data_IF_722049463343
#
_entry.id   IF_722049463343
#
_cell.length_a   1.000
_cell.length_b   1.000
_cell.length_c   1.000
_cell.angle_alpha   90.00
_cell.angle_beta   90.00
_cell.angle_gamma   90.00
#
_symmetry.space_group_name_H-M   'P 1'
#
loop_
_entity.id
_entity.type
_entity.pdbx_description
1 polymer ?
#
# COMPACT_ATOMS: atom_id res chain seq x y z
N UNK A 1 -0.69 23.26 -20.70
CA UNK A 1 0.08 23.05 -19.18
C UNK A 1 0.60 21.56 -18.96
N UNK A 2 0.08 20.09 -18.65
CA UNK A 2 0.50 19.13 -18.64
C UNK A 2 1.17 18.53 -19.38
N UNK A 3 0.90 18.68 -20.87
CA UNK A 3 1.33 18.39 -22.15
C UNK A 3 2.94 18.72 -22.14
N UNK A 4 3.11 20.32 -21.74
CA UNK A 4 4.17 20.86 -22.03
C UNK A 4 5.31 20.54 -20.51
N UNK A 5 4.78 20.49 -19.29
CA UNK A 5 5.49 19.41 -18.57
C UNK A 5 6.14 18.25 -18.80
N UNK A 6 5.37 17.23 -19.31
CA UNK A 6 5.84 16.35 -19.89
C UNK A 6 6.61 15.88 -21.23
N UNK A 7 6.42 17.30 -21.85
CA UNK A 7 7.54 17.44 -23.30
C UNK A 7 8.65 17.63 -22.22
N UNK A 8 9.08 18.55 -21.79
CA UNK A 8 10.18 19.02 -20.54
C UNK A 8 10.89 17.78 -20.36
N UNK A 9 9.99 17.42 -19.44
CA UNK A 9 10.61 15.86 -18.87
C UNK A 9 11.38 14.96 -19.88
N UNK A 10 10.39 14.46 -20.71
CA UNK A 10 10.83 13.74 -22.02
C UNK A 10 12.54 14.65 -22.52
N UNK A 11 12.26 15.85 -22.51
CA UNK A 11 13.66 16.10 -23.63
C UNK A 11 14.80 16.40 -22.29
N UNK A 12 14.51 16.34 -21.11
CA UNK A 12 15.17 16.74 -20.43
C UNK A 12 15.62 15.75 -19.10
N UNK A 13 14.92 15.19 -18.70
CA UNK A 13 14.77 13.85 -18.00
C UNK A 13 14.03 14.78 -16.54
N UNK A 14 14.50 13.94 -15.39
CA UNK A 14 14.01 13.36 -14.30
C UNK A 14 14.08 15.31 -13.70
N UNK A 15 15.43 15.56 -13.87
CA UNK A 15 16.05 16.90 -12.77
C UNK A 15 15.71 18.30 -13.47
N UNK A 16 14.52 17.99 -14.40
CA UNK A 16 13.98 19.43 -15.04
C UNK A 16 12.44 19.34 -13.84
N UNK A 17 11.86 18.34 -13.23
CA UNK A 17 10.56 17.89 -12.75
C UNK A 17 11.40 18.29 -10.90
N UNK A 18 12.23 17.66 -10.34
CA UNK A 18 13.09 17.77 -9.32
C UNK A 18 13.72 18.78 -8.65
N UNK A 19 14.38 19.36 -9.59
CA UNK A 19 15.69 20.58 -9.09
C UNK A 19 15.28 21.80 -10.26
N UNK A 20 14.45 21.52 -11.39
CA UNK A 20 14.33 22.74 -12.39
C UNK A 20 13.29 23.35 -12.54
N UNK A 21 12.90 24.43 -13.28
CA UNK A 21 11.97 25.14 -13.42
C UNK A 21 10.22 24.87 -13.07
N UNK A 22 9.89 23.25 -13.25
CA UNK A 22 9.13 22.94 -13.37
C UNK A 22 8.74 22.54 -11.37
N UNK A 23 9.81 22.25 -10.75
CA UNK A 23 9.98 22.38 -9.51
C UNK A 23 9.96 23.68 -8.60
N UNK A 24 10.43 24.63 -9.08
CA UNK A 24 10.13 25.99 -9.14
C UNK A 24 8.60 26.63 -9.04
N UNK A 25 8.29 26.38 -10.42
CA UNK A 25 6.74 26.47 -10.44
C UNK A 25 5.92 26.16 -9.30
N UNK A 26 5.76 24.26 -9.21
CA UNK A 26 5.26 23.88 -8.58
C UNK A 26 4.93 24.20 -6.83
N UNK A 27 6.75 24.46 -6.73
CA UNK A 27 6.95 25.07 -5.10
C UNK A 27 5.72 26.57 -4.67
N UNK A 28 5.95 27.38 -5.97
CA UNK A 28 5.31 28.87 -6.22
C UNK A 28 4.15 28.55 -5.64
N UNK A 29 3.75 28.11 -6.52
CA UNK A 29 2.09 27.41 -6.49
C UNK A 29 1.30 27.09 -5.41
N UNK A 30 1.87 26.09 -4.62
CA UNK A 30 1.82 25.68 -3.42
C UNK A 30 1.92 26.51 -2.43
N UNK A 31 2.71 27.29 -2.26
CA UNK A 31 2.98 28.37 -1.06
C UNK A 31 1.66 29.26 -1.41
N UNK A 32 1.74 29.71 -2.41
CA UNK A 32 0.60 30.79 -2.55
C UNK A 32 -0.74 30.43 -2.38
N UNK A 33 -0.91 28.70 -2.39
CA UNK A 33 -2.40 28.45 -1.73
C UNK A 33 -2.29 27.95 -0.75
N UNK A 34 -0.98 28.91 0.36
CA UNK A 34 -0.96 28.33 1.67
C UNK A 34 -0.31 27.28 2.24
N UNK A 35 0.12 26.79 0.94
CA UNK A 35 0.75 25.14 1.74
C UNK A 35 2.78 25.21 2.05
N UNK A 36 3.13 24.83 2.39
CA UNK A 36 4.19 24.71 3.04
C UNK A 36 5.76 24.03 2.62
N UNK A 37 5.35 23.71 1.13
CA UNK A 37 6.65 23.14 0.32
C UNK A 37 7.66 24.13 0.55
N UNK A 38 8.74 23.50 0.50
CA UNK A 38 10.13 23.98 -0.27
C UNK A 38 10.74 23.95 -1.18
N UNK A 39 11.54 24.12 -2.07
CA UNK A 39 12.15 23.27 -3.29
C UNK A 39 13.23 22.20 -2.92
N UNK A 40 13.83 22.51 -1.66
CA UNK A 40 14.65 21.11 -1.38
C UNK A 40 13.62 19.56 -1.03
N UNK A 41 12.33 19.78 -0.66
CA UNK A 41 11.11 18.78 -1.01
C UNK A 41 11.23 17.94 -2.11
N UNK A 42 11.41 18.52 -2.92
CA UNK A 42 11.16 18.06 -4.47
C UNK A 42 12.93 17.63 -4.49
N UNK A 43 13.93 18.63 -4.52
CA UNK A 43 15.26 18.27 -4.88
C UNK A 43 15.84 17.46 -4.15
N UNK A 44 15.55 16.97 -2.49
CA UNK A 44 15.83 16.16 -1.78
C UNK A 44 15.53 14.98 -1.89
N UNK A 45 14.15 14.67 -2.63
CA UNK A 45 13.32 13.52 -2.78
C UNK A 45 14.27 12.22 -3.73
N UNK A 46 14.34 11.15 -3.23
CA UNK A 46 14.68 10.03 -3.76
C UNK A 46 13.98 8.66 -4.00
N UNK A 47 13.97 7.98 -4.76
CA UNK A 47 13.34 6.63 -5.20
C UNK A 47 14.06 5.65 -3.96
N UNK A 48 13.72 4.42 -3.47
CA UNK A 48 13.81 3.81 -2.75
C UNK A 48 14.07 2.73 -3.33
N UNK A 49 14.69 1.47 -3.15
CA UNK A 49 14.56 0.47 -3.98
C UNK A 49 14.75 -1.18 -2.71
N UNK A 50 13.87 -1.57 -2.18
CA UNK A 50 13.69 -2.30 -1.07
C UNK A 50 13.18 -3.66 -1.89
N UNK A 51 13.91 -5.01 -1.00
CA UNK A 51 13.55 -5.95 -1.05
C UNK A 51 11.97 -6.60 -1.54
N UNK A 52 11.20 -6.96 -2.13
CA UNK A 52 10.31 -7.66 -2.07
C UNK A 52 10.23 -8.28 -1.37
N UNK A 53 8.49 -8.86 -0.42
CA UNK A 53 7.84 -9.86 0.29
C UNK A 53 8.15 -11.18 -0.75
N UNK A 54 8.26 -12.20 -0.13
CA UNK A 54 8.48 -13.47 -1.00
C UNK A 54 7.41 -14.53 0.04
N UNK A 55 6.87 -15.69 -0.37
CA UNK A 55 6.33 -16.39 0.21
C UNK A 55 5.65 -17.92 -0.65
N UNK A 56 5.16 -18.78 0.01
CA UNK A 56 5.07 -20.00 -0.43
C UNK A 56 3.67 -19.64 -0.11
N UNK A 57 2.56 -20.30 -1.38
CA UNK A 57 1.05 -20.89 -0.71
C UNK A 57 0.63 -21.95 -2.30
N UNK A 58 0.31 -23.05 -1.43
CA UNK A 58 -0.21 -24.30 -2.35
C UNK A 58 0.66 -24.32 -3.44
N UNK A 59 2.14 -24.13 -2.84
CA UNK A 59 3.01 -24.72 -3.68
C UNK A 59 3.75 -23.72 -5.13
N UNK A 60 2.70 -22.58 -5.12
CA UNK A 60 3.37 -21.12 -5.93
C UNK A 60 3.66 -20.56 -4.99
N UNK A 61 4.67 -19.68 -5.79
CA UNK A 61 5.54 -18.51 -5.23
C UNK A 61 5.15 -17.13 -5.40
N UNK A 62 4.79 -16.34 -4.52
CA UNK A 62 4.25 -15.17 -4.52
C UNK A 62 5.22 -13.79 -4.11
N UNK A 63 5.54 -12.80 -5.12
CA UNK A 63 6.60 -11.95 -4.98
C UNK A 63 5.96 -10.77 -4.96
N UNK A 64 5.29 -9.80 -4.01
CA UNK A 64 4.40 -8.46 -3.97
C UNK A 64 4.92 -7.63 -3.32
N UNK A 65 5.09 -6.56 -3.05
CA UNK A 65 5.23 -5.42 -2.78
C UNK A 65 5.93 -5.27 -1.03
N UNK A 66 7.01 -4.78 -0.60
CA UNK A 66 7.25 -4.19 0.38
C UNK A 66 6.51 -3.32 1.26
N UNK A 67 6.93 -2.57 2.42
CA UNK A 67 6.71 -2.07 3.27
C UNK A 67 7.41 -0.63 2.61
N UNK A 68 6.78 0.65 2.59
CA UNK A 68 5.49 0.84 3.36
C UNK A 68 4.34 0.70 2.59
N UNK A 69 4.08 -0.43 1.55
CA UNK A 69 3.21 -0.96 1.23
C UNK A 69 2.29 -2.10 1.80
N UNK A 70 1.48 -2.14 2.77
CA UNK A 70 1.23 -3.23 3.95
C UNK A 70 0.26 -4.05 3.27
N UNK A 71 -0.29 -3.87 2.04
CA UNK A 71 -0.88 -4.91 1.17
C UNK A 71 0.19 -6.16 1.00
N UNK A 72 1.20 -6.56 0.64
CA UNK A 72 2.06 -7.71 0.70
C UNK A 72 2.30 -8.56 2.02
N UNK A 73 2.50 -7.72 2.67
CA UNK A 73 2.67 -8.58 4.31
C UNK A 73 1.61 -8.66 4.82
N UNK A 74 0.04 -8.53 4.68
CA UNK A 74 -1.28 -8.90 5.16
C UNK A 74 -1.96 -9.94 4.13
N UNK A 75 -1.30 -9.62 2.58
CA UNK A 75 -1.42 -11.10 1.65
C UNK A 75 -0.64 -12.07 2.41
N UNK A 76 0.54 -12.26 3.01
CA UNK A 76 1.12 -13.31 3.35
C UNK A 76 1.10 -13.71 4.54
N UNK A 77 0.07 -13.29 5.32
CA UNK A 77 -0.49 -12.98 6.77
C UNK A 77 -1.37 -14.01 6.12
N UNK A 78 -2.57 -13.58 5.13
CA UNK A 78 -3.73 -13.88 5.12
C UNK A 78 -3.95 -15.69 4.30
N UNK A 79 -2.78 -15.89 3.65
CA UNK A 79 -2.24 -16.84 2.53
C UNK A 79 -2.00 -17.98 3.80
N UNK A 80 -0.79 -17.54 4.71
CA UNK A 80 -0.26 -18.18 5.78
C UNK A 80 -1.26 -18.83 6.56
N UNK A 81 -2.70 -18.34 7.00
CA UNK A 81 -3.60 -18.55 7.65
C UNK A 81 -4.47 -19.59 7.10
N UNK A 82 -4.69 -19.37 5.58
CA UNK A 82 -5.30 -19.82 5.20
C UNK A 82 -5.13 -21.83 4.56
N UNK A 83 -3.33 -21.59 4.65
CA UNK A 83 -2.33 -22.97 4.37
C UNK A 83 -2.93 -23.67 5.35
N UNK A 84 -3.41 -23.26 6.29
CA UNK A 84 -3.82 -24.54 7.35
C UNK A 84 -5.21 -24.75 7.55
N UNK A 85 -5.75 -24.82 6.35
CA UNK A 85 -7.54 -25.32 5.75
C UNK A 85 -6.92 -25.93 4.63
N UNK A 86 -7.96 -26.84 4.48
CA UNK A 86 -8.56 -28.20 3.62
C UNK A 86 -9.36 -26.95 2.66
N UNK A 87 -8.97 -26.10 1.99
CA UNK A 87 -10.18 -25.17 1.18
C UNK A 87 -10.86 -25.92 0.25
N UNK A 88 -10.55 -27.07 -0.12
CA UNK A 88 -11.30 -27.90 -1.35
C UNK A 88 -12.25 -29.06 -0.95
N UNK A 89 -12.69 -28.68 0.82
CA UNK A 89 -13.88 -29.09 1.30
C UNK A 89 -15.02 -28.24 2.38
N UNK A 90 -14.61 -26.89 2.01
CA UNK A 90 -15.01 -26.02 2.08
C UNK A 90 -15.99 -25.55 1.06
N UNK A 91 -17.74 -25.31 1.41
CA UNK A 91 -18.41 -24.57 1.06
C UNK A 91 -17.87 -22.98 0.67
N UNK A 92 -18.80 -22.46 -0.72
CA UNK A 92 -18.08 -21.24 -0.98
C UNK A 92 -19.02 -20.27 0.19
N UNK A 93 -19.81 -19.90 1.33
CA UNK A 93 -19.95 -19.24 2.25
C UNK A 93 -18.97 -19.59 3.77
N UNK A 94 -18.36 -20.97 3.76
CA UNK A 94 -17.30 -21.20 5.01
C UNK A 94 -15.66 -20.55 4.38
N UNK A 95 -15.51 -20.66 2.75
CA UNK A 95 -14.33 -20.18 2.46
C UNK A 95 -14.73 -18.53 2.56
N UNK A 96 -15.49 -17.99 1.84
CA UNK A 96 -15.98 -16.37 2.09
C UNK A 96 -15.52 -15.97 3.68
N UNK A 97 -16.36 -16.39 4.70
CA UNK A 97 -15.94 -16.61 5.82
C UNK A 97 -14.40 -16.60 6.41
N UNK A 98 -13.78 -17.54 6.09
CA UNK A 98 -12.31 -17.62 6.43
C UNK A 98 -12.04 -16.66 5.99
N UNK A 99 -12.01 -16.18 4.71
CA UNK A 99 -10.76 -15.27 4.19
C UNK A 99 -11.24 -13.78 4.95
N UNK A 100 -12.48 -13.34 5.39
CA UNK A 100 -12.48 -12.45 6.38
C UNK A 100 -12.06 -12.49 7.39
N UNK A 101 -12.42 -13.65 7.88
CA UNK A 101 -11.66 -13.76 9.08
C UNK A 101 -10.06 -13.95 9.15
N UNK A 102 -9.36 -14.22 8.03
CA UNK A 102 -7.90 -14.13 8.17
C UNK A 102 -7.75 -12.93 7.86
N UNK A 103 -8.14 -12.00 7.14
CA UNK A 103 -8.12 -10.57 6.88
C UNK A 103 -8.38 -9.71 8.13
N UNK A 104 -9.47 -9.71 9.04
CA UNK A 104 -9.57 -9.28 9.91
C UNK A 104 -8.48 -9.51 10.83
N UNK A 105 -7.42 -10.67 10.73
CA UNK A 105 -6.20 -10.54 11.62
C UNK A 105 -5.22 -9.68 11.03
N UNK A 106 -4.92 -9.52 9.15
CA UNK A 106 -4.14 -9.27 9.00
C UNK A 106 -4.14 -7.58 9.26
N UNK A 107 -5.25 -6.88 8.93
CA UNK A 107 -5.68 -5.91 9.11
C UNK A 107 -5.45 -5.22 10.31
N UNK A 108 -5.47 -5.76 11.50
CA UNK A 108 -5.17 -6.23 13.16
C UNK A 108 -3.45 -5.64 12.82
N UNK A 109 -2.82 -6.77 12.27
CA UNK A 109 -1.67 -5.95 13.04
C UNK A 109 -0.93 -5.34 11.96
N UNK A 110 -1.71 -4.74 10.61
CA UNK A 110 -1.83 -3.75 9.52
C UNK A 110 -1.41 -2.40 10.28
N UNK A 111 -2.73 -1.99 11.34
CA UNK A 111 -3.18 -1.13 12.56
C UNK A 111 -2.10 -1.26 13.82
N UNK A 112 -1.85 -2.26 13.86
CA UNK A 112 -0.53 -2.16 15.58
C UNK A 112 0.83 -2.02 14.82
N UNK A 113 1.44 -2.72 13.85
CA UNK A 113 2.85 -2.86 13.56
C UNK A 113 3.41 -2.11 12.43
N UNK A 114 2.49 -1.85 11.48
CA UNK A 114 3.13 -1.55 10.12
C UNK A 114 2.91 0.09 9.75
N UNK A 115 4.12 0.59 9.13
CA UNK A 115 4.82 2.11 9.30
C UNK A 115 6.08 1.84 8.00
N UNK A 116 6.48 3.13 7.73
CA UNK A 116 7.62 2.98 7.31
C UNK A 116 8.92 2.49 7.19
N UNK A 117 9.48 1.15 7.01
CA UNK A 117 10.42 0.44 7.92
C UNK A 117 11.93 1.49 7.94
N UNK A 118 12.10 2.64 7.31
CA UNK A 118 13.23 3.31 7.58
C UNK A 118 13.26 4.39 9.21
N UNK A 119 12.00 4.08 9.11
CA UNK A 119 11.58 4.60 10.93
C UNK A 119 10.87 3.67 11.72
N UNK A 120 10.56 2.96 11.31
CA UNK A 120 9.63 1.88 12.59
C UNK A 120 10.57 0.70 12.39
N UNK A 121 10.74 -0.51 13.51
CA UNK A 121 11.29 -1.50 13.76
C UNK A 121 10.12 -2.67 13.24
N UNK A 122 9.22 -3.18 11.44
CA UNK A 122 8.12 -3.93 11.62
C UNK A 122 9.01 -5.33 11.56
N UNK A 123 8.17 -6.38 12.54
CA UNK A 123 8.84 -7.63 12.43
C UNK A 123 8.30 -8.71 11.41
N UNK A 124 8.69 -8.01 10.01
CA UNK A 124 8.01 -8.49 9.12
C UNK A 124 8.08 -10.36 9.19
N UNK A 125 9.04 -10.96 9.04
CA UNK A 125 9.85 -12.46 9.13
C UNK A 125 8.87 -12.99 10.21
N UNK A 126 8.42 -12.14 11.33
CA UNK A 126 7.72 -12.90 12.70
C UNK A 126 5.84 -12.73 11.88
N UNK A 127 5.84 -11.63 11.46
CA UNK A 127 4.55 -11.63 10.93
C UNK A 127 4.01 -12.32 9.61
N UNK A 128 5.55 -12.78 8.82
CA UNK A 128 4.90 -13.53 7.52
C UNK A 128 4.94 -15.07 7.86
N UNK A 129 5.37 -15.66 9.10
CA UNK A 129 6.09 -16.74 9.66
C UNK A 129 4.70 -17.80 9.51
N UNK A 130 4.93 -19.01 9.59
CA UNK A 130 3.77 -19.94 9.77
C UNK A 130 3.39 -20.20 11.11
N UNK A 131 4.05 -20.21 11.86
CA UNK A 131 4.19 -20.21 13.09
C UNK A 131 3.09 -19.15 13.62
N UNK A 132 3.58 -17.78 13.29
CA UNK A 132 2.73 -16.44 13.65
C UNK A 132 1.07 -16.98 12.84
N UNK A 133 0.88 -17.35 12.00
CA UNK A 133 -0.43 -17.51 11.23
C UNK A 133 -0.75 -18.94 12.03
N UNK A 134 0.27 -19.72 12.29
CA UNK A 134 -0.80 -20.92 13.28
C UNK A 134 -1.33 -20.13 14.38
N UNK A 135 -0.79 -19.41 15.30
CA UNK A 135 -1.59 -18.71 16.61
C UNK A 135 -2.32 -17.74 16.36
N UNK A 136 -2.71 -17.67 14.84
CA UNK A 136 -3.82 -16.26 14.24
C UNK A 136 -4.33 -17.63 14.12
N UNK A 137 -5.11 -18.97 13.48
CA UNK A 137 -5.81 -19.34 13.47
C UNK A 137 -6.86 -19.89 14.84
N UNK A 138 -5.84 -20.22 15.49
CA UNK A 138 -6.42 -20.83 16.86
C UNK A 138 -7.77 -20.05 17.61
N UNK A 139 -7.99 -18.65 16.61
CA UNK A 139 -9.22 -17.92 17.17
C UNK A 139 -9.91 -17.73 16.01
N UNK A 140 -10.35 -18.39 15.10
CA UNK A 140 -10.66 -18.85 14.28
C UNK A 140 -12.16 -19.68 13.97
N UNK A 141 -13.60 -19.66 14.33
CA UNK A 141 -14.00 -20.51 14.10
C UNK A 141 -14.91 -20.86 12.70
N UNK A 142 -15.68 -21.40 12.14
CA UNK A 142 -16.41 -21.64 11.08
C UNK A 142 -17.79 -21.37 11.35
N UNK A 143 -17.87 -21.61 12.57
CA UNK A 143 -18.89 -21.49 12.90
C UNK A 143 -20.06 -20.02 13.27
N UNK A 144 -18.87 -19.01 13.77
CA UNK A 144 -18.93 -17.84 14.32
C UNK A 144 -17.85 -16.85 14.42
N UNK A 145 -18.53 -15.61 13.73
CA UNK A 145 -17.49 -14.23 13.37
C UNK A 145 -17.05 -14.00 14.98
N UNK A 146 -15.59 -13.84 14.64
CA UNK A 146 -14.80 -13.02 15.51
C UNK A 146 -14.77 -11.99 15.71
N UNK A 147 -15.69 -11.04 16.82
CA UNK A 147 -15.85 -9.40 16.88
C UNK A 147 -14.23 -9.00 16.79
N UNK A 148 -14.61 -7.61 16.09
CA UNK A 148 -13.16 -7.02 15.26
C UNK A 148 -12.78 -6.23 17.26
N UNK A 149 -13.22 -5.88 17.52
CA UNK A 149 -12.70 -5.18 18.92
C UNK A 149 -12.18 -6.42 19.84
N UNK A 150 -12.29 -7.73 19.54
CA UNK A 150 -11.21 -9.03 20.10
C UNK A 150 -9.83 -8.97 19.78
N UNK A 151 -9.85 -8.80 18.32
CA UNK A 151 -8.47 -8.31 17.84
C UNK A 151 -7.59 -7.02 17.96
N UNK A 152 -8.23 -6.32 18.24
CA UNK A 152 -7.97 -5.19 18.28
C UNK A 152 -8.62 -3.87 19.44
N UNK A 153 -8.25 -2.96 20.24
CA UNK A 153 -8.86 -1.96 20.45
C UNK A 153 -8.83 -1.04 19.00
N UNK A 154 -7.87 -1.06 18.26
CA UNK A 154 -8.63 -0.23 17.62
C UNK A 154 -9.31 -0.57 16.46
N UNK A 155 -10.22 0.57 15.81
CA UNK A 155 -11.09 -0.59 15.14
C UNK A 155 -11.76 0.95 13.98
N UNK A 156 -11.73 0.48 12.70
CA UNK A 156 -12.21 1.14 11.14
C UNK A 156 -13.27 0.85 10.77
N UNK A 157 -14.03 1.75 10.28
CA UNK A 157 -15.12 1.80 9.67
C UNK A 157 -15.20 3.19 8.30
N UNK A 158 -15.05 2.11 7.15
CA UNK A 158 -14.68 2.85 6.39
C UNK A 158 -15.90 2.91 4.83
N UNK A 159 -15.99 4.05 3.95
CA UNK A 159 -16.22 3.48 2.42
C UNK A 159 -14.85 3.74 1.77
N UNK A 160 -14.63 2.51 1.11
CA UNK A 160 -13.10 2.73 0.55
C UNK A 160 -13.18 3.35 -0.69
N UNK A 161 -12.26 3.87 -0.61
CA UNK A 161 -11.40 4.50 -2.03
C UNK A 161 -11.69 3.67 -3.51
N UNK A 162 -11.99 4.01 -4.75
CA UNK A 162 -11.62 2.96 -5.72
C UNK A 162 -10.83 3.90 -6.58
N UNK A 163 -9.46 5.02 -6.07
CA UNK A 163 -8.77 5.56 -7.06
C UNK A 163 -7.71 5.13 -7.09
N UNK A 164 -7.23 4.07 -7.58
CA UNK A 164 -6.15 3.81 -8.12
C UNK A 164 -5.79 3.11 -9.24
N UNK A 165 -4.65 3.01 -10.48
CA UNK A 165 -4.56 2.28 -11.65
C UNK A 165 -3.08 1.37 -11.26
N UNK A 166 -3.66 0.41 -12.00
CA UNK A 166 -2.55 -0.85 -11.43
C UNK A 166 -2.68 -1.07 -13.43
N UNK A 167 -1.31 -1.34 -13.46
CA UNK A 167 -0.78 -2.37 -14.90
C UNK A 167 -0.07 -3.20 -15.03
N UNK A 168 0.22 -4.24 -15.98
CA UNK A 168 1.36 -5.08 -16.04
C UNK A 168 1.48 -5.21 -17.45
N UNK A 169 3.32 -5.19 -17.87
CA UNK A 169 3.72 -5.33 -18.94
C UNK A 169 4.94 -6.40 -18.53
N UNK A 170 4.67 -7.09 -20.40
CA UNK A 170 5.35 -8.38 -20.71
C UNK A 170 6.63 -8.17 -21.50
N UNK A 171 7.80 -7.53 -21.79
CA UNK A 171 8.00 -7.37 -23.13
C UNK A 171 8.66 -8.83 -24.10
N UNK A 172 9.06 -8.28 -25.19
CA UNK A 172 9.55 -9.77 -25.97
C UNK A 172 10.84 -10.20 -25.40
N UNK A 173 11.20 -9.69 -24.40
CA UNK A 173 12.27 -10.77 -23.66
C UNK A 173 12.38 -11.02 -22.54
N UNK A 174 11.11 -11.09 -22.04
CA UNK A 174 10.70 -11.83 -21.13
C UNK A 174 10.40 -10.92 -19.72
N UNK A 175 10.86 -9.47 -19.56
CA UNK A 175 10.95 -8.79 -18.55
C UNK A 175 9.60 -8.48 -17.97
N UNK A 176 9.53 -8.48 -17.18
CA UNK A 176 8.09 -8.36 -16.60
C UNK A 176 7.77 -7.02 -15.04
N UNK A 177 6.68 -6.33 -15.54
CA UNK A 177 6.55 -5.25 -14.84
C UNK A 177 5.08 -5.66 -13.96
N UNK A 178 4.69 -5.26 -12.77
CA UNK A 178 3.91 -5.09 -12.37
C UNK A 178 3.76 -3.37 -11.39
N UNK A 179 2.61 -2.72 -11.81
CA UNK A 179 3.03 -1.46 -11.29
C UNK A 179 1.51 -0.97 -10.72
N UNK A 180 1.22 -0.81 -9.80
CA UNK A 180 0.27 0.17 -9.05
C UNK A 180 0.95 1.43 -8.58
N UNK A 181 -0.13 2.82 -8.90
CA UNK A 181 0.04 4.05 -9.23
C UNK A 181 -1.29 4.74 -8.46
N UNK A 182 -0.84 5.49 -7.37
CA UNK A 182 -2.27 6.30 -7.09
C UNK A 182 -2.05 7.84 -6.68
N UNK A 183 -2.51 8.80 -6.95
CA UNK A 183 -2.32 10.01 -6.32
C UNK A 183 -3.33 10.00 -4.56
N UNK A 184 -3.79 9.09 -4.27
CA UNK A 184 -4.70 8.93 -3.39
C UNK A 184 -6.07 9.08 -3.75
N UNK A 185 -6.94 10.19 -3.34
CA UNK A 185 -8.32 10.38 -3.78
C UNK A 185 -8.49 10.55 -5.91
N UNK A 186 -9.71 10.88 -5.69
CA UNK A 186 -10.04 10.74 -7.74
C UNK A 186 -8.94 11.96 -8.29
N UNK A 187 -9.03 12.47 -7.30
CA UNK A 187 -8.69 14.01 -7.75
C UNK A 187 -7.37 14.62 -7.23
N UNK A 188 -7.01 13.39 -6.41
CA UNK A 188 -6.06 13.68 -5.30
C UNK A 188 -6.41 14.59 -4.03
N UNK A 189 -5.14 16.03 -3.72
CA UNK A 189 -5.98 17.20 -3.36
C UNK A 189 -6.55 17.99 -3.87
N UNK A 190 -7.05 17.81 -4.92
CA UNK A 190 -7.60 18.63 -5.60
C UNK A 190 -6.97 19.84 -6.36
N UNK A 191 -5.38 20.26 -5.93
CA UNK A 191 -4.82 21.42 -6.04
C UNK A 191 -4.13 21.12 -7.18
N UNK A 192 -4.12 21.78 -8.13
CA UNK A 192 -3.05 21.82 -9.45
C UNK A 192 -1.86 22.44 -9.38
N UNK A 193 -1.09 22.37 -9.53
CA UNK A 193 0.10 23.04 -8.84
C UNK A 193 0.23 24.28 -9.87
N UNK A 194 -0.13 25.40 -10.07
CA UNK A 194 -0.51 26.28 -10.90
C UNK A 194 -0.54 25.75 -12.75
N UNK A 195 0.22 26.81 -13.70
CA UNK A 195 0.34 26.18 -14.50
C UNK A 195 1.16 25.02 -15.00
N UNK A 196 1.59 24.64 -14.30
CA UNK A 196 2.62 23.27 -14.64
C UNK A 196 1.50 22.11 -14.87
N UNK A 197 0.24 22.13 -14.36
CA UNK A 197 -1.05 21.00 -15.13
C UNK A 197 -0.58 19.83 -13.92
N UNK A 198 0.12 19.69 -13.16
CA UNK A 198 0.60 18.69 -12.49
C UNK A 198 -0.31 18.79 -11.45
N UNK A 199 -1.32 17.90 -11.03
CA UNK A 199 -2.43 17.33 -10.03
C UNK A 199 -1.82 16.99 -9.14
N UNK A 200 -1.98 17.71 -8.01
CA UNK A 200 -1.21 16.94 -6.63
C UNK A 200 -1.60 15.52 -6.03
N UNK A 201 -1.25 14.95 -5.50
CA UNK A 201 -2.00 14.17 -4.32
C UNK A 201 -2.22 14.18 -2.84
N UNK A 202 -3.16 13.39 -2.33
CA UNK A 202 -3.19 13.81 -1.22
C UNK A 202 -3.01 12.72 -0.18
N UNK A 203 -2.03 12.14 -0.39
CA UNK A 203 -1.10 10.90 0.63
C UNK A 203 -0.94 10.56 1.79
N UNK A 204 -0.74 12.60 2.14
CA UNK A 204 -0.28 12.71 3.47
C UNK A 204 -1.97 12.32 4.34
N UNK A 205 -3.14 11.96 3.86
CA UNK A 205 -4.16 11.56 4.68
C UNK A 205 -4.00 10.03 4.75
N UNK A 206 -2.94 9.11 4.49
CA UNK A 206 -2.55 7.62 4.37
C UNK A 206 -1.84 7.55 5.80
N UNK A 207 -1.16 9.10 6.26
CA UNK A 207 -0.98 9.11 7.98
C UNK A 207 -2.06 8.57 8.87
N UNK A 208 -1.37 8.71 9.97
CA UNK A 208 -2.73 8.50 11.17
C UNK A 208 -2.34 9.89 12.23
N UNK A 209 -3.07 10.75 12.46
CA UNK A 209 -2.88 12.11 13.64
C UNK A 209 -2.54 11.76 14.59
N UNK A 210 -2.94 10.18 15.07
CA UNK A 210 -2.61 10.13 16.85
C UNK A 210 -3.16 8.36 16.97
N UNK A 211 -2.57 7.48 17.77
CA UNK A 211 -3.42 6.58 18.12
C UNK A 211 -4.41 6.34 18.23
N UNK A 212 -5.37 5.43 17.84
CA UNK A 212 -6.66 5.29 17.24
C UNK A 212 -7.72 5.85 16.63
N UNK A 213 -6.91 7.26 16.35
CA UNK A 213 -7.80 8.29 15.46
C UNK A 213 -7.52 7.88 13.64
N UNK A 214 -8.97 7.45 13.08
CA UNK A 214 -9.18 7.29 11.90
C UNK A 214 -8.41 8.53 10.44
N UNK A 215 -8.23 8.08 9.51
CA UNK A 215 -7.76 9.12 8.20
C UNK A 215 -8.55 8.99 8.07
N UNK A 216 -8.59 9.77 6.56
CA UNK A 216 -9.99 9.83 5.34
C UNK A 216 -10.83 8.58 4.53
N UNK A 217 -9.97 7.37 5.23
CA UNK A 217 -10.70 5.94 4.79
C UNK A 217 -11.09 5.21 6.53
N UNK A 218 -11.24 6.12 7.89
CA UNK A 218 -11.41 5.27 8.36
C UNK A 218 -11.15 4.15 8.99
N UNK A 219 -9.28 4.30 8.00
CA UNK A 219 -8.51 3.30 9.10
C UNK A 219 -7.69 3.82 9.75
N UNK A 220 -7.30 3.02 11.11
CA UNK A 220 -6.63 3.45 12.38
C UNK A 220 -5.29 2.74 12.53
N UNK A 221 -4.81 3.42 13.03
CA UNK A 221 -2.84 2.49 13.47
C UNK A 221 -2.52 3.11 14.97
N UNK A 222 -1.45 2.76 14.90
CA UNK A 222 -0.09 3.31 16.18
C UNK A 222 0.52 4.99 15.40
N UNK A 223 1.63 4.69 16.32
CA UNK A 223 2.51 5.50 16.33
C UNK A 223 3.38 5.61 15.00
N UNK A 224 3.48 3.47 14.69
CA UNK A 224 4.34 3.25 13.86
C UNK A 224 3.46 4.35 12.32
N UNK A 225 2.35 4.34 12.14
CA UNK A 225 1.98 5.48 10.98
C UNK A 225 1.49 6.83 11.71
N UNK A 226 2.51 7.76 12.63
CA UNK A 226 2.32 8.89 12.59
C UNK A 226 3.40 9.65 11.74
N UNK A 227 2.79 10.91 11.11
CA UNK A 227 3.22 11.69 10.61
C UNK A 227 4.82 12.53 10.90
N UNK A 228 5.81 12.55 9.64
CA UNK A 228 7.04 12.59 10.56
C UNK A 228 7.73 13.08 9.19
N UNK A 229 8.70 14.26 9.11
CA UNK A 229 9.57 14.80 7.82
C UNK A 229 10.43 13.37 7.45
N UNK A 230 10.05 13.38 5.68
CA UNK A 230 10.80 12.12 5.37
C UNK A 230 10.39 10.86 5.49
N UNK A 231 9.10 10.33 5.80
CA UNK A 231 8.81 9.56 6.17
C UNK A 231 7.38 9.14 5.22
N UNK A 232 7.56 8.28 4.54
CA UNK A 232 6.16 7.85 3.63
C UNK A 232 5.42 7.42 4.27
N UNK A 233 4.28 7.55 3.87
CA UNK A 233 2.90 6.92 4.55
C UNK A 233 2.77 5.02 4.10
N UNK A 234 2.20 5.14 5.15
CA UNK A 234 1.52 3.37 5.04
C UNK A 234 0.26 3.41 3.62
N UNK A 235 1.03 2.85 2.88
CA UNK A 235 0.12 1.99 1.69
C UNK A 235 -0.18 0.91 1.52
N UNK A 236 -1.64 0.16 0.88
CA UNK A 236 -1.98 -0.84 0.48
C UNK A 236 -1.82 -1.24 -0.89
N UNK A 237 -1.21 -0.93 -1.59
CA UNK A 237 -1.30 -1.05 -3.17
C UNK A 237 -0.04 -2.06 -2.88
N UNK A 238 -0.48 -3.47 -3.97
CA UNK A 238 -0.03 -4.75 -3.42
C UNK A 238 0.30 -5.26 -5.32
N UNK A 239 1.30 -4.17 -6.38
CA UNK A 239 1.53 -5.28 -7.15
C UNK A 239 2.29 -6.83 -7.06
N UNK A 240 2.07 -7.62 -7.53
CA UNK A 240 1.96 -9.11 -7.28
C UNK A 240 2.58 -10.14 -8.42
N UNK A 241 3.17 -10.49 -8.49
CA UNK A 241 3.84 -11.58 -9.63
C UNK A 241 3.64 -13.33 -8.21
N UNK A 242 2.60 -14.25 -9.31
CA UNK A 242 2.70 -14.98 -8.84
C UNK A 242 3.04 -16.53 -9.91
N UNK A 243 4.00 -17.03 -9.35
CA UNK A 243 4.95 -18.53 -10.13
C UNK A 243 4.30 -19.49 -9.50
N UNK A 244 4.00 -20.16 -10.91
CA UNK A 244 3.85 -21.92 -10.44
C UNK A 244 3.93 -22.51 -11.61
N UNK A 245 4.00 -23.95 -11.73
CA UNK A 245 4.14 -24.79 -12.85
C UNK A 245 3.29 -23.96 -14.37
N UNK A 246 2.20 -23.84 -14.39
CA UNK A 246 1.47 -23.23 -15.48
C UNK A 246 2.04 -22.10 -16.04
N UNK A 247 2.80 -21.28 -15.10
CA UNK A 247 3.58 -20.00 -15.47
C UNK A 247 3.47 -18.86 -14.77
N UNK A 248 3.71 -17.41 -15.21
CA UNK A 248 3.30 -16.43 -13.98
C UNK A 248 2.24 -15.44 -14.23
N UNK A 249 1.56 -15.30 -13.41
CA UNK A 249 0.73 -14.10 -13.02
C UNK A 249 0.77 -12.81 -12.59
N UNK A 250 0.71 -11.74 -13.59
CA UNK A 250 1.39 -10.53 -13.00
C UNK A 250 -0.03 -9.84 -12.35
N UNK A 251 -0.81 -9.68 -11.57
CA UNK A 251 -1.63 -9.02 -11.18
C UNK A 251 -1.52 -8.13 -9.84
N UNK A 252 -2.61 -6.95 -9.73
CA UNK A 252 -3.08 -5.80 -9.27
C UNK A 252 -4.32 -5.38 -9.72
N UNK A 253 -4.55 -4.37 -8.57
CA UNK A 253 -6.14 -4.03 -8.89
C UNK A 253 -6.01 -2.44 -8.33
N UNK A 254 -6.61 -1.76 -9.25
CA UNK A 254 -6.74 -0.54 -8.42
C UNK A 254 -7.98 -0.75 -7.50
N UNK A 255 -8.18 0.02 -6.34
CA UNK A 255 -8.83 0.15 -5.27
C UNK A 255 -8.42 0.68 -3.92
N UNK A 256 -9.00 0.83 -2.87
CA UNK A 256 -8.71 1.17 -1.37
C UNK A 256 -8.04 -0.04 -0.49
N UNK A 257 -7.83 0.07 0.58
CA UNK A 257 -7.39 -0.53 1.78
C UNK A 257 -8.60 -0.97 2.61
#
# INVERSE_FOLDING_TARGET
ALSQTLKLIGEKGADVFYNGEIAKRMTSAVQAGNGFWEESDLRDYRVIFREPINFLFRGAKITTAPLPSSGGLVMAQVFQILEGYNLETLSEIELAHLVVEAMKRGYSDRAIYMGDPSFVDVPVEKLASKDYAQKRREGISLDSSTPSRNLSKLHSFSDESRETTHFSIVDKKGNMVSATLSINGLFGSAFTAGDTGVLLNNHMNDFVLGTGIPNMYGLVGTEANLIEPKKRPLSSMTPTFVEDKKGILIIGTPGGS
#
